data_IF_928106739383
#
_entry.id   IF_928106739383
#
_cell.length_a   1.000
_cell.length_b   1.000
_cell.length_c   1.000
_cell.angle_alpha   90.00
_cell.angle_beta   90.00
_cell.angle_gamma   90.00
#
_symmetry.space_group_name_H-M   'P 1'
#
loop_
_entity.id
_entity.type
_entity.pdbx_description
1 polymer ?
#
# COMPACT_ATOMS: atom_id res chain seq x y z
N UNK A 1 -27.49 3.24 21.80
CA UNK A 1 -25.89 3.13 20.88
C UNK A 1 -25.79 2.17 20.11
N UNK A 2 -26.40 1.97 19.04
CA UNK A 2 -26.12 0.93 17.77
C UNK A 2 -24.56 0.44 17.83
N UNK A 3 -24.41 -0.49 18.28
CA UNK A 3 -23.15 -1.76 18.18
C UNK A 3 -23.06 -2.08 16.33
N UNK A 4 -22.14 -1.01 16.32
CA UNK A 4 -21.83 -0.81 14.61
C UNK A 4 -20.06 -2.22 14.73
N UNK A 5 -20.81 -2.90 13.98
CA UNK A 5 -19.21 -4.30 14.02
C UNK A 5 -18.70 -3.43 12.64
N UNK A 6 -17.24 -3.35 13.30
CA UNK A 6 -16.30 -3.16 11.73
C UNK A 6 -16.63 -3.97 11.21
N UNK A 7 -16.08 -3.53 9.59
CA UNK A 7 -16.21 -3.88 8.35
C UNK A 7 -15.43 -5.75 8.30
N UNK A 8 -15.92 -6.51 7.73
CA UNK A 8 -14.80 -7.45 7.90
C UNK A 8 -15.68 -8.87 6.72
N UNK A 9 -15.35 -9.94 6.49
CA UNK A 9 -15.76 -10.40 5.95
C UNK A 9 -15.06 -11.94 6.37
N UNK A 10 -15.61 -12.95 7.09
CA UNK A 10 -14.99 -13.77 7.59
C UNK A 10 -14.82 -15.36 6.16
N UNK A 11 -15.71 -15.38 5.71
CA UNK A 11 -15.88 -16.25 4.52
C UNK A 11 -14.26 -16.11 3.64
N UNK A 12 -13.71 -15.27 3.36
CA UNK A 12 -13.16 -14.62 2.60
C UNK A 12 -11.76 -14.87 3.46
N UNK A 13 -11.71 -14.97 4.59
CA UNK A 13 -10.52 -15.18 5.16
C UNK A 13 -10.26 -16.67 5.71
N UNK A 14 -11.43 -16.90 5.48
CA UNK A 14 -11.78 -18.42 6.15
C UNK A 14 -11.03 -19.17 4.52
N UNK A 15 -11.29 -18.81 3.14
CA UNK A 15 -11.13 -19.19 2.27
C UNK A 15 -9.93 -18.85 2.03
N UNK A 16 -9.07 -17.80 2.08
CA UNK A 16 -7.59 -17.76 2.10
C UNK A 16 -6.73 -18.64 2.68
N UNK A 17 -6.91 -19.27 4.42
CA UNK A 17 -5.99 -19.17 5.07
C UNK A 17 -6.44 -21.10 4.36
N UNK A 18 -7.49 -21.00 4.25
CA UNK A 18 -7.51 -22.56 3.63
C UNK A 18 -7.31 -23.06 2.61
N UNK A 19 -7.12 -22.02 1.50
CA UNK A 19 -6.26 -22.47 0.42
C UNK A 19 -4.54 -22.20 0.60
N UNK A 20 -3.97 -21.94 1.82
CA UNK A 20 -2.79 -21.66 1.47
C UNK A 20 -2.15 -23.00 2.37
N UNK A 21 -3.50 -23.78 2.75
CA UNK A 21 -3.41 -25.10 3.68
C UNK A 21 -3.08 -26.41 2.55
N UNK A 22 -3.81 -25.95 1.39
CA UNK A 22 -4.38 -27.40 0.47
C UNK A 22 -3.36 -26.54 -0.64
N UNK A 23 -2.96 -25.55 -0.70
CA UNK A 23 -2.24 -25.01 -2.14
C UNK A 23 -0.73 -24.99 -1.78
N UNK A 24 0.05 -24.61 -0.68
CA UNK A 24 0.88 -24.45 0.30
C UNK A 24 2.11 -25.72 0.14
N UNK A 25 1.33 -26.98 -0.58
CA UNK A 25 2.38 -28.01 -0.25
C UNK A 25 2.74 -28.02 -1.61
N UNK A 26 1.91 -27.78 -2.85
CA UNK A 26 2.27 -28.05 -4.37
C UNK A 26 3.30 -27.04 -5.15
N UNK A 27 2.91 -25.33 -5.19
CA UNK A 27 3.69 -24.84 -6.31
C UNK A 27 4.35 -23.64 -4.73
N UNK A 28 3.89 -23.32 -4.13
CA UNK A 28 4.65 -21.83 -3.40
C UNK A 28 3.67 -20.89 -3.61
N UNK A 29 2.74 -20.71 -5.07
CA UNK A 29 2.49 -19.82 -5.85
C UNK A 29 1.41 -18.93 -5.01
N UNK A 30 0.40 -19.34 -4.35
CA UNK A 30 -0.96 -18.87 -3.74
C UNK A 30 -0.29 -19.00 -2.24
N UNK A 31 0.69 -19.00 -1.83
CA UNK A 31 1.57 -18.24 -0.36
C UNK A 31 2.29 -16.96 -1.16
N UNK A 32 3.15 -17.10 -2.22
CA UNK A 32 3.87 -15.65 -2.70
C UNK A 32 2.78 -14.60 -3.10
N UNK A 33 1.56 -15.33 -3.83
CA UNK A 33 0.43 -14.29 -4.12
C UNK A 33 -0.38 -13.49 -2.74
N UNK A 34 -0.37 -14.56 -2.02
CA UNK A 34 -0.99 -14.07 -1.19
C UNK A 34 -0.51 -13.07 0.06
N UNK A 35 0.90 -13.23 0.50
CA UNK A 35 1.93 -12.67 1.46
C UNK A 35 2.15 -11.67 0.38
N UNK A 36 1.87 -11.34 -0.98
CA UNK A 36 1.82 -10.10 -1.88
C UNK A 36 0.93 -8.92 -1.27
N UNK A 37 -0.40 -9.19 -1.16
CA UNK A 37 -1.15 -8.72 -1.16
C UNK A 37 -1.59 -8.45 0.30
N UNK A 38 -1.93 -9.54 1.22
CA UNK A 38 -2.38 -9.69 2.63
C UNK A 38 -1.61 -9.82 3.96
N UNK A 39 -1.31 -8.51 4.86
CA UNK A 39 -0.69 -8.49 6.51
C UNK A 39 -1.66 -9.20 7.01
N UNK A 40 -0.67 -9.77 8.30
CA UNK A 40 -1.31 -9.82 8.91
C UNK A 40 -2.57 -9.55 9.68
N UNK A 41 -2.40 -8.39 10.09
CA UNK A 41 -3.12 -7.04 10.67
C UNK A 41 -4.38 -7.12 10.03
N UNK A 42 -4.35 -6.80 8.61
CA UNK A 42 -6.14 -7.05 7.57
C UNK A 42 -6.82 -8.03 8.26
N UNK A 43 -6.67 -9.33 8.89
CA UNK A 43 -7.49 -10.18 9.20
C UNK A 43 -8.16 -9.38 10.37
N UNK A 44 -9.44 -9.77 10.64
CA UNK A 44 -10.69 -9.36 11.67
C UNK A 44 -10.62 -10.38 12.57
N UNK A 45 -10.40 -11.64 12.46
CA UNK A 45 -10.63 -12.46 14.02
C UNK A 45 -8.75 -12.30 14.52
N UNK A 46 -8.76 -12.37 15.53
CA UNK A 46 -7.54 -12.86 16.02
C UNK A 46 -6.76 -14.07 15.64
N UNK A 47 -7.78 -15.16 16.19
CA UNK A 47 -7.21 -16.58 15.51
C UNK A 47 -7.31 -16.74 14.03
N UNK A 48 -7.51 -15.90 13.27
CA UNK A 48 -6.95 -15.47 11.63
C UNK A 48 -5.32 -15.29 11.75
N UNK A 49 -5.54 -13.81 12.41
CA UNK A 49 -3.85 -13.42 12.78
C UNK A 49 -3.34 -14.27 13.13
N UNK A 50 -3.46 -15.48 13.86
CA UNK A 50 -2.28 -16.21 14.79
C UNK A 50 -2.12 -17.21 13.84
N UNK A 51 -2.97 -17.92 13.32
CA UNK A 51 -2.91 -18.39 12.04
C UNK A 51 -2.26 -18.66 11.35
N UNK A 52 -1.99 -16.74 10.20
CA UNK A 52 -1.76 -16.63 9.38
C UNK A 52 -0.33 -16.36 9.98
N UNK A 53 0.45 -15.30 11.07
CA UNK A 53 1.40 -15.97 11.63
C UNK A 53 1.97 -16.84 11.59
N UNK A 54 1.16 -18.10 11.95
CA UNK A 54 2.06 -19.06 12.48
C UNK A 54 2.60 -20.22 10.93
N UNK A 55 1.72 -19.84 9.41
CA UNK A 55 1.73 -20.02 8.40
C UNK A 55 3.14 -19.18 7.84
N UNK A 56 2.81 -17.35 8.15
CA UNK A 56 4.31 -16.80 7.92
C UNK A 56 5.64 -17.56 8.14
N UNK A 57 5.85 -17.94 9.25
CA UNK A 57 6.90 -18.60 10.16
C UNK A 57 7.29 -20.17 9.36
N UNK A 58 6.21 -20.67 8.90
CA UNK A 58 6.32 -22.00 8.22
C UNK A 58 7.19 -21.64 6.68
N UNK A 59 6.44 -20.42 5.98
CA UNK A 59 7.63 -20.45 4.82
C UNK A 59 8.83 -19.50 5.25
N UNK A 60 8.71 -18.69 6.11
CA UNK A 60 10.08 -18.25 6.40
C UNK A 60 11.12 -19.67 7.17
N UNK A 61 10.91 -20.37 7.27
CA UNK A 61 11.53 -21.70 7.67
C UNK A 61 11.98 -22.85 6.87
N UNK A 62 10.90 -22.21 5.55
CA UNK A 62 11.24 -23.24 4.15
C UNK A 62 10.70 -24.37 4.58
N UNK A 63 9.61 -24.57 5.16
CA UNK A 63 8.98 -25.77 5.87
C UNK A 63 7.29 -25.37 4.46
N UNK A 64 7.12 -27.61 4.79
CA UNK A 64 5.66 -27.38 3.76
C UNK A 64 4.37 -26.75 5.09
N UNK A 65 3.45 -25.89 3.72
CA UNK A 65 2.28 -25.76 5.17
C UNK A 65 1.20 -26.93 4.33
N UNK A 66 1.10 -27.18 5.32
CA UNK A 66 -0.64 -28.33 5.70
C UNK A 66 -0.51 -28.48 7.10
N UNK A 67 -1.85 -29.10 7.06
CA UNK A 67 -2.72 -29.01 8.51
C UNK A 67 -1.87 -29.78 9.69
N UNK A 68 -0.51 -30.36 9.85
CA UNK A 68 0.19 -31.33 10.60
C UNK A 68 1.03 -30.28 11.21
N UNK A 69 1.50 -29.75 10.25
CA UNK A 69 2.52 -28.78 10.35
C UNK A 69 2.33 -27.46 10.84
N UNK A 70 1.27 -27.15 10.46
CA UNK A 70 0.84 -26.26 11.28
C UNK A 70 0.33 -26.20 12.47
N UNK A 71 -0.19 -27.45 12.42
CA UNK A 71 -0.86 -27.83 14.38
C UNK A 71 0.36 -27.77 14.73
N UNK A 72 1.17 -28.60 14.66
CA UNK A 72 2.92 -28.45 15.25
C UNK A 72 3.34 -26.99 15.99
N UNK A 73 3.45 -26.37 14.53
CA UNK A 73 3.67 -24.91 15.33
C UNK A 73 2.96 -24.42 16.39
N UNK A 74 1.53 -24.21 15.86
CA UNK A 74 0.89 -23.40 16.82
C UNK A 74 0.65 -24.51 18.56
N UNK A 75 0.96 -25.68 18.22
CA UNK A 75 1.37 -26.27 19.94
C UNK A 75 2.59 -25.91 20.41
N UNK A 76 3.65 -26.03 19.30
CA UNK A 76 4.74 -25.17 20.00
C UNK A 76 4.66 -23.62 20.20
N UNK A 77 3.76 -22.73 19.82
CA UNK A 77 3.53 -21.48 19.98
C UNK A 77 2.01 -21.78 21.51
N UNK A 78 1.98 -22.98 21.84
CA UNK A 78 0.65 -22.60 22.85
C UNK A 78 -0.39 -21.95 22.44
N UNK A 79 -0.67 -22.34 21.37
CA UNK A 79 -1.93 -21.21 20.51
C UNK A 79 -2.87 -22.16 20.10
N UNK A 80 -2.67 -23.83 20.05
CA UNK A 80 -3.10 -24.44 19.44
C UNK A 80 -4.80 -24.18 19.91
N UNK A 81 -4.98 -24.36 21.01
CA UNK A 81 -6.29 -23.90 22.05
C UNK A 81 -7.06 -23.07 21.25
N UNK A 82 -6.61 -21.58 21.49
CA UNK A 82 -6.98 -20.57 21.14
C UNK A 82 -7.33 -20.28 19.86
N UNK A 83 -6.87 -20.77 18.70
CA UNK A 83 -7.54 -21.09 17.33
C UNK A 83 -8.46 -21.91 17.14
N UNK A 84 -8.66 -22.44 18.15
CA UNK A 84 -10.00 -23.42 17.98
C UNK A 84 -10.05 -25.42 17.83
N UNK A 85 -8.32 -25.55 18.18
CA UNK A 85 -7.77 -26.85 17.89
C UNK A 85 -7.55 -27.22 16.46
N UNK A 86 -7.24 -28.56 16.06
CA UNK A 86 -7.16 -29.21 14.94
C UNK A 86 -8.25 -29.17 14.27
N UNK A 87 -9.51 -29.17 14.69
CA UNK A 87 -10.80 -29.33 14.24
C UNK A 87 -10.99 -27.92 13.28
N UNK A 88 -10.71 -27.06 14.24
CA UNK A 88 -10.63 -25.80 13.53
C UNK A 88 -9.80 -25.59 11.90
N UNK A 89 -8.65 -26.37 11.99
CA UNK A 89 -7.77 -25.78 11.21
C UNK A 89 -7.87 -26.65 10.17
N UNK A 90 -8.74 -28.60 10.19
CA UNK A 90 -8.93 -28.92 9.30
C UNK A 90 -10.14 -28.68 8.65
N UNK A 91 -11.39 -27.71 9.61
CA UNK A 91 -12.67 -26.93 8.59
C UNK A 91 -12.48 -26.03 7.54
N UNK A 92 -10.82 -24.96 8.21
CA UNK A 92 -9.96 -24.57 6.87
C UNK A 92 -9.62 -24.93 5.74
N UNK A 93 -9.17 -26.30 5.96
CA UNK A 93 -9.07 -26.37 4.53
C UNK A 93 -10.12 -26.86 3.55
N UNK A 94 -10.90 -27.59 4.29
CA UNK A 94 -11.94 -28.02 3.64
C UNK A 94 -13.32 -26.90 3.35
N UNK A 95 -13.13 -25.47 3.78
CA UNK A 95 -13.75 -24.79 3.31
C UNK A 95 -12.95 -24.20 1.85
N UNK A 96 -11.65 -24.29 1.39
CA UNK A 96 -10.85 -24.25 0.57
C UNK A 96 -12.06 -24.42 -0.94
N UNK A 97 -12.53 -23.41 -1.10
CA UNK A 97 -12.71 -23.45 -2.76
C UNK A 97 -12.28 -22.95 -3.21
N UNK A 98 -11.10 -23.70 -4.18
CA UNK A 98 -9.91 -23.18 -5.04
C UNK A 98 -9.76 -22.18 -6.39
N UNK A 99 -10.84 -21.23 -6.19
CA UNK A 99 -11.33 -20.63 -7.10
C UNK A 99 -11.23 -18.88 -6.56
N UNK A 100 -9.97 -18.35 -7.26
CA UNK A 100 -10.02 -16.78 -7.21
C UNK A 100 -9.51 -16.40 -6.03
N UNK A 101 -8.25 -17.28 -5.18
CA UNK A 101 -7.67 -16.90 -3.78
C UNK A 101 -6.90 -15.21 -4.13
N UNK A 102 -6.79 -14.61 -4.98
CA UNK A 102 -6.46 -12.84 -5.21
C UNK A 102 -7.57 -12.26 -5.24
N UNK A 103 -8.71 -12.57 -5.40
CA UNK A 103 -10.19 -11.82 -4.91
C UNK A 103 -10.77 -11.72 -3.77
N UNK A 104 -10.39 -13.28 -2.72
CA UNK A 104 -10.76 -13.11 -1.83
C UNK A 104 -9.51 -12.65 -0.46
N UNK A 105 -8.35 -12.28 -1.13
CA UNK A 105 -7.26 -11.34 -0.72
C UNK A 105 -7.31 -9.88 -0.33
N UNK A 106 -7.76 -9.38 -1.89
CA UNK A 106 -8.29 -8.42 -2.03
C UNK A 106 -9.47 -7.61 -1.61
N UNK A 107 -10.30 -9.05 -0.91
CA UNK A 107 -11.83 -8.49 -0.53
C UNK A 107 -11.25 -8.19 1.65
N UNK A 108 -10.25 -9.11 2.28
CA UNK A 108 -10.09 -8.84 2.93
C UNK A 108 -9.01 -7.28 3.28
N UNK A 109 -8.18 -7.14 2.40
CA UNK A 109 -7.51 -5.86 2.41
C UNK A 109 -8.75 -5.01 2.52
N UNK A 110 -9.28 -4.48 1.47
CA UNK A 110 -10.69 -3.56 1.44
C UNK A 110 -11.09 -3.47 2.59
N UNK A 111 -11.85 -4.72 3.25
CA UNK A 111 -12.13 -4.55 4.74
C UNK A 111 -10.96 -4.10 5.91
N UNK A 112 -9.94 -4.43 5.64
CA UNK A 112 -8.70 -3.87 6.55
C UNK A 112 -8.35 -2.37 6.48
N UNK A 113 -8.49 -1.98 5.37
CA UNK A 113 -8.70 -0.62 4.58
C UNK A 113 -9.92 0.47 5.64
N UNK A 114 -11.08 -0.25 5.52
CA UNK A 114 -12.44 0.80 5.80
C UNK A 114 -12.33 0.41 7.43
N UNK A 115 -11.64 -0.82 8.44
CA UNK A 115 -11.30 -0.46 9.64
C UNK A 115 -10.23 0.92 10.14
N UNK A 116 -9.23 0.65 8.92
CA UNK A 116 -7.89 1.52 9.70
C UNK A 116 -8.63 3.00 9.09
N UNK A 117 -9.58 3.15 8.71
CA UNK A 117 -10.46 4.82 7.96
C UNK A 117 -11.02 5.02 9.36
N UNK A 118 -11.99 3.91 9.93
CA UNK A 118 -12.48 4.27 10.94
C UNK A 118 -11.93 4.01 12.44
N UNK A 119 -10.60 3.60 12.57
CA UNK A 119 -9.53 4.05 13.77
C UNK A 119 -9.07 5.18 13.46
N UNK A 120 -8.61 5.65 12.44
CA UNK A 120 -8.17 6.93 12.51
C UNK A 120 -9.19 7.88 12.60
N UNK A 121 -10.47 8.35 12.32
CA UNK A 121 -11.43 9.03 12.15
C UNK A 121 -11.84 8.87 13.95
N UNK A 122 -11.98 7.71 14.22
CA UNK A 122 -12.02 7.84 15.99
C UNK A 122 -10.47 8.50 17.02
N UNK A 123 -9.41 8.27 16.60
CA UNK A 123 -8.11 8.83 17.14
C UNK A 123 -8.45 10.29 16.60
N UNK A 124 -8.92 11.11 15.45
CA UNK A 124 -9.16 12.30 15.60
C UNK A 124 -10.26 12.78 16.15
N UNK A 125 -10.99 12.41 16.24
CA UNK A 125 -12.36 12.62 17.19
C UNK A 125 -11.88 12.79 18.57
N UNK A 126 -11.06 11.25 19.44
CA UNK A 126 -10.58 11.87 20.48
C UNK A 126 -9.53 12.88 20.94
N UNK A 127 -8.73 13.23 20.24
CA UNK A 127 -8.02 14.18 19.90
C UNK A 127 -8.73 15.83 19.62
N UNK A 128 -9.67 15.86 19.41
CA UNK A 128 -10.47 16.97 19.09
C UNK A 128 -11.08 17.45 20.42
N UNK A 129 -11.82 16.06 21.13
CA UNK A 129 -12.74 16.16 22.25
C UNK A 129 -11.58 16.37 23.54
N UNK A 130 -10.39 15.63 23.72
CA UNK A 130 -9.34 16.19 24.39
C UNK A 130 -8.84 17.48 24.91
N UNK A 131 -8.65 18.37 23.32
CA UNK A 131 -8.37 19.88 23.48
C UNK A 131 -6.98 20.36 24.01
N UNK A 132 -6.28 19.37 23.77
CA UNK A 132 -4.77 19.86 25.06
C UNK A 132 -3.94 20.19 23.74
N UNK A 133 -4.20 20.32 22.43
CA UNK A 133 -3.47 20.71 21.27
C UNK A 133 -4.16 21.81 20.76
N UNK A 134 -3.66 22.86 19.95
CA UNK A 134 -3.97 23.95 19.42
C UNK A 134 -4.45 23.47 17.53
N UNK A 135 -5.36 24.18 17.61
CA UNK A 135 -6.30 23.67 16.30
C UNK A 135 -4.90 23.29 15.11
N UNK A 136 -4.48 24.04 14.79
CA UNK A 136 -3.52 23.58 13.64
C UNK A 136 -2.74 22.71 13.72
N UNK A 137 -2.46 21.77 14.85
CA UNK A 137 -1.89 20.72 15.41
C UNK A 137 -2.52 19.83 15.11
N UNK A 138 -3.94 19.68 15.83
CA UNK A 138 -4.86 18.31 15.50
C UNK A 138 -4.85 18.31 13.84
N UNK A 139 -5.24 19.41 12.66
CA UNK A 139 -5.46 19.28 11.62
C UNK A 139 -4.49 18.85 11.05
N UNK A 140 -3.07 19.14 11.43
CA UNK A 140 -2.12 18.65 11.00
C UNK A 140 -1.58 16.77 10.79
N UNK A 141 -1.78 16.60 12.41
CA UNK A 141 -2.01 14.94 12.96
C UNK A 141 -3.06 14.65 12.05
N UNK A 142 -4.49 15.14 12.12
CA UNK A 142 -5.40 14.82 11.37
C UNK A 142 -5.06 14.31 10.05
N UNK A 143 -4.16 14.92 8.96
CA UNK A 143 -4.32 14.78 7.61
C UNK A 143 -3.47 13.79 7.63
N UNK A 144 -2.06 13.38 8.59
CA UNK A 144 -1.47 12.56 8.96
C UNK A 144 -1.75 11.54 8.97
N UNK A 145 -2.83 11.35 10.02
CA UNK A 145 -3.60 9.68 10.02
C UNK A 145 -4.24 9.62 9.08
N UNK A 146 -4.71 9.80 7.93
CA UNK A 146 -6.08 9.97 7.07
C UNK A 146 -4.52 9.67 5.80
N UNK A 147 -3.39 10.13 5.57
CA UNK A 147 -2.22 9.85 4.45
C UNK A 147 -1.48 8.62 4.93
N UNK A 148 -1.66 8.29 5.93
CA UNK A 148 -0.88 6.94 6.61
C UNK A 148 -1.94 5.68 5.87
N UNK A 149 -3.24 6.06 6.40
CA UNK A 149 -4.27 5.03 5.47
C UNK A 149 -4.08 5.21 4.12
N UNK A 150 -3.96 5.70 3.58
CA UNK A 150 -3.60 5.58 2.51
C UNK A 150 -2.58 5.12 1.90
N UNK A 151 -1.35 5.65 2.05
CA UNK A 151 0.05 5.24 1.57
C UNK A 151 0.41 3.61 1.89
N UNK A 152 -0.25 2.71 2.98
CA UNK A 152 -0.31 1.47 2.95
C UNK A 152 -0.86 1.02 1.91
N UNK A 153 -2.26 1.60 1.32
CA UNK A 153 -2.33 0.75 -0.52
C UNK A 153 -1.53 1.34 -1.10
N UNK A 154 -0.71 2.27 -1.27
CA UNK A 154 0.32 1.91 -2.57
C UNK A 154 1.23 1.42 -2.39
N UNK A 155 1.25 0.44 -1.60
CA UNK A 155 2.38 -0.67 -1.96
C UNK A 155 1.84 -1.55 -2.54
N UNK A 156 1.18 -1.83 -3.22
CA UNK A 156 0.55 -1.93 -4.47
C UNK A 156 1.83 -1.61 -5.75
N UNK A 157 2.93 -2.44 -5.62
CA UNK A 157 3.46 -2.71 -7.00
C UNK A 157 4.48 -0.80 -7.31
N UNK A 158 5.73 -0.98 -6.87
CA UNK A 158 6.65 0.07 -7.38
C UNK A 158 6.86 -0.37 -8.89
N UNK A 159 6.60 -2.03 -9.22
CA UNK A 159 7.09 -2.63 -10.39
C UNK A 159 5.88 -2.21 -11.51
N UNK A 160 5.37 -1.55 -12.00
CA UNK A 160 5.02 -1.37 -13.67
C UNK A 160 5.57 -2.74 -14.23
N UNK A 161 4.63 -3.25 -15.00
CA UNK A 161 4.76 -3.97 -16.02
C UNK A 161 6.11 -3.36 -17.33
N UNK A 162 6.97 -3.94 -17.40
CA UNK A 162 7.70 -3.27 -18.30
C UNK A 162 6.78 -2.44 -19.69
N UNK A 163 6.27 -3.55 -20.31
CA UNK A 163 5.19 -3.33 -21.42
C UNK A 163 4.33 -1.93 -21.29
N UNK A 164 3.98 -1.59 -20.22
CA UNK A 164 2.75 -0.42 -20.16
C UNK A 164 3.74 0.70 -19.87
N UNK A 165 4.68 0.64 -19.37
CA UNK A 165 5.80 1.55 -18.90
C UNK A 165 6.30 2.02 -20.21
N UNK A 166 6.72 1.04 -21.49
CA UNK A 166 7.12 1.43 -22.88
C UNK A 166 6.03 1.68 -23.61
N UNK A 167 4.68 1.21 -23.77
CA UNK A 167 3.74 1.85 -24.36
C UNK A 167 3.37 3.11 -24.41
N UNK A 168 3.30 3.85 -22.65
CA UNK A 168 3.22 5.32 -22.26
C UNK A 168 4.25 6.45 -22.87
N UNK A 169 6.02 5.44 -22.53
CA UNK A 169 6.69 6.14 -23.52
C UNK A 169 7.05 6.24 -24.57
N UNK A 170 6.47 5.79 -25.55
CA UNK A 170 6.08 5.82 -27.39
C UNK A 170 4.96 6.69 -27.36
N UNK A 171 4.16 7.08 -26.60
CA UNK A 171 2.70 7.76 -26.70
C UNK A 171 3.61 9.41 -26.32
N UNK A 172 4.55 9.21 -25.61
CA UNK A 172 5.07 10.55 -24.50
C UNK A 172 5.87 11.10 -25.61
N UNK A 173 6.95 10.08 -26.73
CA UNK A 173 7.70 10.24 -27.82
C UNK A 173 7.19 10.74 -28.87
N UNK A 174 6.06 10.25 -29.46
CA UNK A 174 5.16 10.74 -30.72
C UNK A 174 4.36 11.64 -30.27
N UNK A 175 4.30 12.04 -29.43
CA UNK A 175 3.49 13.28 -28.77
C UNK A 175 4.77 14.85 -28.86
N UNK A 176 6.05 14.33 -28.51
CA UNK A 176 7.49 14.64 -28.97
C UNK A 176 7.56 15.44 -30.06
N UNK A 177 7.13 14.60 -30.85
CA UNK A 177 7.44 14.42 -32.50
C UNK A 177 7.11 15.22 -33.00
N UNK A 178 5.99 15.28 -32.75
CA UNK A 178 4.52 16.15 -33.29
C UNK A 178 4.52 17.64 -33.34
N UNK A 179 5.69 17.88 -31.80
CA UNK A 179 5.50 19.56 -31.30
C UNK A 179 7.08 19.59 -31.97
N UNK A 180 7.52 19.66 -33.08
CA UNK A 180 9.48 20.05 -33.06
C UNK A 180 9.07 21.01 -33.10
N UNK A 181 9.72 21.67 -32.23
CA UNK A 181 10.57 23.13 -31.72
C UNK A 181 10.06 23.52 -30.60
N UNK A 182 8.87 22.90 -30.26
CA UNK A 182 8.38 23.97 -28.88
C UNK A 182 9.16 22.99 -27.42
N UNK A 183 9.14 24.23 -26.31
CA UNK A 183 10.04 23.94 -25.45
C UNK A 183 9.15 22.94 -24.63
N UNK A 184 9.82 21.67 -24.29
CA UNK A 184 9.13 20.26 -23.52
C UNK A 184 8.65 20.66 -21.99
N UNK A 185 9.67 21.27 -21.75
CA UNK A 185 9.45 21.85 -19.89
C UNK A 185 8.68 23.34 -19.96
N UNK A 186 8.47 23.56 -18.64
CA UNK A 186 7.89 25.08 -18.52
C UNK A 186 8.77 26.29 -19.00
N UNK A 187 8.49 27.15 -20.06
CA UNK A 187 9.21 27.81 -20.45
C UNK A 187 9.96 28.77 -19.05
N UNK A 188 11.34 29.57 -19.30
CA UNK A 188 11.38 30.11 -18.14
C UNK A 188 11.33 32.00 -18.79
N UNK A 189 10.74 31.83 -19.97
CA UNK A 189 10.93 33.48 -20.35
C UNK A 189 12.25 33.59 -20.79
N UNK A 190 13.12 33.28 -20.30
CA UNK A 190 14.73 33.37 -21.28
C UNK A 190 15.10 32.27 -22.46
N UNK A 191 15.01 33.28 -23.55
CA UNK A 191 15.53 32.38 -24.36
C UNK A 191 16.40 31.51 -24.40
N UNK A 192 17.81 31.91 -24.24
CA UNK A 192 18.91 31.29 -24.31
C UNK A 192 19.10 30.54 -23.13
N UNK A 193 18.41 30.46 -22.24
CA UNK A 193 18.20 29.65 -21.01
C UNK A 193 17.28 28.53 -21.76
N UNK A 194 16.21 28.77 -22.06
CA UNK A 194 15.17 27.98 -22.37
C UNK A 194 15.55 27.34 -23.77
N UNK A 195 16.81 27.18 -24.90
CA UNK A 195 17.38 26.97 -25.50
C UNK A 195 18.34 25.74 -25.43
N UNK A 196 18.67 26.18 -24.20
CA UNK A 196 20.06 25.21 -23.12
C UNK A 196 19.24 23.86 -22.60
N UNK A 197 18.42 24.23 -21.53
CA UNK A 197 17.21 23.67 -20.92
C UNK A 197 16.18 22.80 -21.60
N UNK A 198 16.04 22.88 -22.59
CA UNK A 198 14.70 23.01 -22.98
C UNK A 198 13.28 23.22 -22.42
N UNK A 199 13.41 23.96 -21.25
CA UNK A 199 12.46 24.81 -20.66
C UNK A 199 12.60 23.51 -18.86
N UNK A 200 12.00 24.29 -18.19
CA UNK A 200 12.38 24.03 -16.72
C UNK A 200 11.69 22.19 -16.66
N UNK A 201 12.20 21.11 -16.66
CA UNK A 201 11.66 19.59 -16.78
C UNK A 201 10.79 19.28 -15.16
N UNK A 202 9.63 18.82 -15.02
CA UNK A 202 9.14 17.79 -14.21
C UNK A 202 9.79 17.09 -13.54
N UNK A 203 10.12 16.70 -12.14
CA UNK A 203 11.05 16.06 -11.38
C UNK A 203 12.19 16.71 -11.38
N UNK A 204 12.64 17.83 -11.84
CA UNK A 204 14.04 18.17 -11.84
C UNK A 204 14.39 19.09 -10.53
N UNK A 205 15.14 18.88 -9.64
CA UNK A 205 16.04 19.74 -8.75
C UNK A 205 17.01 20.77 -9.48
N UNK A 206 16.20 22.15 -9.30
CA UNK A 206 17.05 23.20 -10.47
C UNK A 206 17.83 24.06 -9.13
N UNK A 207 19.10 24.41 -8.89
CA UNK A 207 19.63 25.09 -8.20
C UNK A 207 20.20 26.30 -8.92
N UNK A 208 19.89 27.37 -8.24
CA UNK A 208 20.15 28.63 -8.70
C UNK A 208 21.42 29.14 -7.68
N UNK A 209 22.10 29.64 -8.26
CA UNK A 209 23.33 29.92 -7.46
C UNK A 209 24.28 31.23 -7.93
N UNK A 210 24.05 32.46 -6.82
CA UNK A 210 25.11 33.46 -7.05
C UNK A 210 25.38 34.19 -5.63
N UNK A 211 27.01 35.05 -6.14
CA UNK A 211 27.05 35.99 -4.77
C UNK A 211 25.81 36.75 -4.56
N UNK A 212 25.65 36.99 -3.01
CA UNK A 212 25.32 38.15 -2.30
C UNK A 212 25.46 39.31 -3.36
N UNK A 213 23.78 39.59 -3.22
CA UNK A 213 23.33 41.42 -4.07
C UNK A 213 23.56 40.78 -5.69
N UNK A 214 23.84 39.97 -6.15
CA UNK A 214 23.89 39.52 -7.61
C UNK A 214 22.26 39.20 -8.32
N UNK A 215 21.31 39.97 -7.85
CA UNK A 215 19.91 39.57 -8.47
C UNK A 215 19.46 38.32 -8.44
N UNK A 216 19.86 37.51 -7.63
CA UNK A 216 19.37 35.97 -7.73
C UNK A 216 17.81 35.47 -7.60
N UNK A 217 17.63 36.44 -6.60
CA UNK A 217 15.85 36.59 -5.72
C UNK A 217 15.29 36.92 -7.19
N UNK A 218 15.64 38.32 -7.73
CA UNK A 218 15.33 38.72 -8.82
C UNK A 218 14.90 38.19 -10.18
N UNK A 219 16.00 36.84 -10.30
CA UNK A 219 15.80 36.22 -11.73
C UNK A 219 14.66 34.84 -11.27
N UNK A 220 15.00 34.69 -10.70
CA UNK A 220 13.44 33.22 -9.22
C UNK A 220 12.40 34.03 -9.75
N UNK A 221 12.24 35.70 -9.39
CA UNK A 221 10.62 36.06 -9.49
C UNK A 221 10.42 36.41 -10.86
N UNK A 222 11.58 37.27 -11.81
CA UNK A 222 10.93 36.94 -13.00
C UNK A 222 10.42 35.43 -13.78
N UNK A 223 11.35 34.53 -13.75
CA UNK A 223 10.66 33.11 -14.49
C UNK A 223 9.48 33.24 -13.81
N UNK A 224 8.61 33.31 -12.39
CA UNK A 224 7.47 33.10 -12.14
C UNK A 224 6.98 33.96 -12.57
N UNK A 225 7.01 35.10 -12.58
CA UNK A 225 6.36 35.83 -13.45
C UNK A 225 5.98 35.62 -14.97
N UNK A 226 7.25 35.17 -15.92
CA UNK A 226 7.04 34.58 -17.10
C UNK A 226 6.45 33.21 -17.32
N UNK A 227 6.09 32.29 -16.23
CA UNK A 227 5.76 31.44 -16.52
C UNK A 227 3.66 31.13 -15.93
N UNK A 228 3.30 32.55 -15.50
CA UNK A 228 2.12 32.50 -15.26
C UNK A 228 1.52 33.23 -16.24
#
# INVERSE_FOLDING_TARGET
MDVRIPPHNEDAEKAVLGALLTDGSSSGESVDLVTSIVERDDFYRDTHRIIYDAILSLVKSNKTIDFITLSEELERRKKLDTVGGIAYITSLANEATGYNIEEHARIIVEKAQMRRLIDAGNKIVGMTYAGEDEPSVIMNKAEQLVLDVGGQTQSESTFSPIGDVVLTNIDRLSKLQQHKGSITGVPTGFRDLDFKLNGLQRSDLILVAARPAMGKTAFTLNIAQNVT
#
